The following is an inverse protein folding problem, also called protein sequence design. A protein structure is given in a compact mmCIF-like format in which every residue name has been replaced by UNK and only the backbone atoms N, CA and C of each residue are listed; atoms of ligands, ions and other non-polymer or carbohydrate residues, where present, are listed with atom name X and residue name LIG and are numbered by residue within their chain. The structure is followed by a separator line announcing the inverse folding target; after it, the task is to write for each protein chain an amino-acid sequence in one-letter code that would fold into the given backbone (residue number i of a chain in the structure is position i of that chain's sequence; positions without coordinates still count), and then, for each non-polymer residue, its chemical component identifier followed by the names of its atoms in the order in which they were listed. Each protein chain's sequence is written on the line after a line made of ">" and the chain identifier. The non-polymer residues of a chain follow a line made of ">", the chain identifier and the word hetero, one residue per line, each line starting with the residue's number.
data_IF_703747620247
#
_entry.id   IF_703747620247
#
_cell.length_a   1.000
_cell.length_b   1.000
_cell.length_c   1.000
_cell.angle_alpha   90.00
_cell.angle_beta   90.00
_cell.angle_gamma   90.00
#
_symmetry.space_group_name_H-M   'P 1'
#
loop_
_entity.id
_entity.type
_entity.pdbx_description
1 polymer ?
#
# COMPACT_ATOMS: atom_id res chain seq x y z
N UNK A 1 17.80 0.24 18.01
CA UNK A 1 16.66 1.26 18.01
C UNK A 1 17.52 1.89 16.62
N UNK A 2 17.22 1.91 15.35
CA UNK A 2 17.54 2.08 14.18
C UNK A 2 16.53 3.08 13.30
N UNK A 3 16.76 4.04 13.09
CA UNK A 3 15.74 4.86 13.11
C UNK A 3 16.37 5.69 11.41
N UNK A 4 15.22 6.05 10.79
CA UNK A 4 15.35 6.84 9.65
C UNK A 4 14.61 7.25 8.63
N UNK A 5 14.77 8.93 8.13
CA UNK A 5 14.19 9.78 7.54
C UNK A 5 14.50 10.20 6.08
N UNK A 6 13.27 10.32 5.40
CA UNK A 6 14.21 11.23 3.84
C UNK A 6 12.65 11.58 3.29
N UNK A 7 12.94 12.54 2.78
CA UNK A 7 11.87 13.80 2.56
C UNK A 7 12.16 13.76 0.96
N UNK A 8 10.69 13.61 0.04
CA UNK A 8 11.03 13.83 -1.10
C UNK A 8 10.03 14.84 -1.52
N UNK A 9 10.18 15.07 -2.62
CA UNK A 9 9.35 16.37 -3.21
C UNK A 9 9.23 16.50 -5.22
N UNK A 10 7.65 16.52 -5.28
CA UNK A 10 8.34 16.98 -6.72
C UNK A 10 7.27 17.63 -7.22
N UNK A 11 6.59 19.02 -7.91
CA UNK A 11 6.30 19.35 -8.46
C UNK A 11 6.17 19.40 -9.70
N UNK A 12 4.81 19.34 -10.54
CA UNK A 12 4.71 18.90 -11.62
C UNK A 12 3.40 20.15 -11.87
N UNK A 13 3.43 20.16 -13.37
CA UNK A 13 2.91 21.18 -14.08
C UNK A 13 1.66 20.40 -15.06
N UNK A 14 0.04 20.65 -13.67
CA UNK A 14 -1.00 19.92 -14.65
C UNK A 14 -2.01 20.61 -15.48
N UNK A 15 -1.55 20.90 -16.85
CA UNK A 15 -2.49 22.02 -17.76
C UNK A 15 -1.85 23.18 -17.34
N UNK A 16 -2.77 24.25 -17.40
CA UNK A 16 -2.25 25.20 -16.69
C UNK A 16 -2.33 25.87 -15.21
N UNK A 17 -2.07 24.34 -14.57
CA UNK A 17 -2.43 24.26 -12.86
C UNK A 17 -0.53 23.94 -12.50
N UNK A 18 -0.31 24.09 -11.15
CA UNK A 18 0.67 22.85 -10.71
C UNK A 18 -0.24 22.65 -9.48
N UNK A 19 0.92 21.27 -9.78
CA UNK A 19 0.42 20.08 -8.10
C UNK A 19 2.09 20.59 -7.83
N UNK A 20 1.98 20.87 -6.47
CA UNK A 20 3.04 20.15 -5.49
C UNK A 20 2.87 18.80 -4.46
N UNK A 21 3.76 17.71 -4.88
CA UNK A 21 3.56 16.43 -3.96
C UNK A 21 5.08 16.26 -3.07
N UNK A 22 4.28 16.39 -1.90
CA UNK A 22 5.81 16.09 -0.60
C UNK A 22 5.46 14.30 -0.15
N UNK A 23 6.15 13.93 0.18
CA UNK A 23 6.34 12.44 0.80
C UNK A 23 7.20 12.66 1.79
N UNK A 24 7.42 12.14 2.77
CA UNK A 24 8.05 12.04 4.30
C UNK A 24 8.13 10.40 4.29
N UNK A 25 8.90 9.77 4.00
CA UNK A 25 9.37 8.28 4.40
C UNK A 25 9.92 8.21 5.91
N UNK A 26 9.41 7.61 6.67
CA UNK A 26 10.09 7.55 8.19
C UNK A 26 10.25 5.36 8.53
N UNK A 27 11.43 5.40 9.04
CA UNK A 27 11.07 4.06 9.02
C UNK A 27 12.23 3.65 10.53
N UNK A 28 11.76 2.69 11.23
CA UNK A 28 12.02 2.40 12.48
C UNK A 28 12.19 0.97 12.62
N UNK A 29 13.53 0.39 13.64
CA UNK A 29 13.13 -0.92 13.95
C UNK A 29 13.47 -0.63 15.50
N UNK A 30 12.60 -1.80 16.48
CA UNK A 30 12.76 -1.93 17.98
C UNK A 30 12.51 -3.36 18.11
N UNK A 31 13.92 -3.96 18.53
CA UNK A 31 13.74 -5.55 18.45
C UNK A 31 13.20 -6.30 17.28
N UNK A 32 12.13 -7.28 17.22
CA UNK A 32 11.55 -7.46 16.10
C UNK A 32 10.45 -6.82 15.02
N UNK A 33 10.64 -5.92 15.73
CA UNK A 33 9.05 -5.19 15.25
C UNK A 33 10.26 -3.78 14.18
N UNK A 34 9.62 -4.30 12.99
CA UNK A 34 9.93 -2.99 11.89
C UNK A 34 8.73 -1.93 11.55
N UNK A 35 8.93 -0.49 11.90
CA UNK A 35 7.87 0.18 10.84
C UNK A 35 8.29 1.14 9.90
N UNK A 36 7.53 1.18 8.85
CA UNK A 36 7.46 2.55 7.82
C UNK A 36 5.80 2.97 7.71
N UNK A 37 6.53 4.20 8.14
CA UNK A 37 5.33 5.19 8.02
C UNK A 37 5.85 6.33 6.90
N UNK A 38 4.57 6.61 5.68
CA UNK A 38 4.58 7.53 4.69
C UNK A 38 4.04 8.39 5.14
N UNK A 39 4.07 9.58 5.08
CA UNK A 39 2.93 10.98 5.43
C UNK A 39 3.59 11.46 3.91
N UNK A 40 2.32 11.68 3.35
CA UNK A 40 2.20 12.71 2.26
C UNK A 40 1.54 13.87 2.33
N UNK A 41 1.50 14.61 1.42
CA UNK A 41 0.96 15.90 1.51
C UNK A 41 0.74 15.99 -0.07
N UNK A 42 -0.33 16.48 -0.62
CA UNK A 42 -0.69 16.80 -1.92
C UNK A 42 -1.17 18.45 -1.92
N UNK A 43 -0.61 19.35 -2.92
CA UNK A 43 -0.89 20.90 -2.52
C UNK A 43 -1.23 21.47 -4.47
N UNK A 44 -2.08 22.06 -4.44
CA UNK A 44 -1.99 23.11 -5.89
C UNK A 44 -2.69 24.10 -5.84
N UNK A 45 -2.20 24.93 -6.55
CA UNK A 45 -2.93 26.65 -7.21
C UNK A 45 -4.35 26.55 -7.67
N UNK A 46 -4.72 25.76 -7.85
CA UNK A 46 -6.05 25.23 -8.48
C UNK A 46 -6.77 23.88 -7.83
N UNK A 47 -7.89 24.14 -7.83
CA UNK A 47 -8.85 22.69 -7.53
C UNK A 47 -8.36 21.21 -7.99
N UNK A 48 -8.37 20.41 -7.05
CA UNK A 48 -7.95 18.97 -8.08
C UNK A 48 -9.15 18.48 -9.00
N UNK A 49 -9.96 18.87 -8.88
CA UNK A 49 -11.00 18.23 -9.42
C UNK A 49 -11.42 16.77 -9.14
N UNK A 50 -12.26 16.05 -9.96
CA UNK A 50 -12.40 14.39 -9.26
C UNK A 50 -11.42 14.21 -9.53
N UNK A 51 -10.29 13.76 -8.07
CA UNK A 51 -9.33 12.94 -8.45
C UNK A 51 -9.16 12.30 -6.89
N UNK A 52 -8.27 11.04 -7.22
CA UNK A 52 -7.84 10.37 -6.25
C UNK A 52 -6.14 10.42 -5.66
N UNK A 53 -5.64 9.94 -4.91
CA UNK A 53 -4.50 10.06 -4.03
C UNK A 53 -4.04 8.57 -3.90
N UNK A 54 -3.44 7.71 -4.34
CA UNK A 54 -3.25 6.01 -3.97
C UNK A 54 -1.98 6.53 -3.50
N UNK A 55 -1.74 6.04 -2.18
CA UNK A 55 -0.07 5.22 -1.86
C UNK A 55 -0.02 3.96 -2.22
N UNK A 56 1.11 3.41 -2.45
CA UNK A 56 1.43 1.74 -3.29
C UNK A 56 2.21 1.12 -2.49
N UNK A 57 1.96 0.01 -2.26
CA UNK A 57 3.27 -0.67 -1.64
C UNK A 57 3.13 -2.25 -1.90
N UNK A 58 4.29 -2.85 -2.31
CA UNK A 58 3.90 -3.95 -2.96
C UNK A 58 4.76 -5.10 -1.89
N UNK A 59 3.77 -6.06 -1.52
CA UNK A 59 4.39 -7.19 -0.21
C UNK A 59 4.47 -8.68 -1.26
N UNK A 60 5.46 -9.30 -1.51
CA UNK A 60 6.01 -10.41 -2.34
C UNK A 60 6.11 -11.26 -1.41
N UNK A 61 4.88 -11.76 -0.74
CA UNK A 61 4.17 -13.02 0.26
C UNK A 61 4.15 -13.66 -0.90
N UNK A 62 4.85 -15.51 -0.99
CA UNK A 62 4.02 -16.01 -2.25
C UNK A 62 3.15 -17.05 -1.65
N UNK A 63 3.03 -18.24 -2.58
CA UNK A 63 2.09 -19.18 -2.42
C UNK A 63 0.77 -18.38 -2.20
N UNK A 64 0.09 -18.17 -3.30
CA UNK A 64 -1.10 -17.25 -3.70
C UNK A 64 -2.63 -17.95 -2.89
N UNK A 65 -2.81 -19.09 -2.66
CA UNK A 65 -3.98 -19.68 -2.46
C UNK A 65 -4.01 -20.51 -1.32
N UNK A 66 -2.32 -20.05 -0.85
CA UNK A 66 -1.95 -21.51 0.93
C UNK A 66 -2.95 -20.79 2.05
N UNK A 67 -3.79 -21.33 2.43
CA UNK A 67 -4.59 -21.25 3.73
C UNK A 67 -4.06 -20.46 5.12
N UNK A 68 -2.36 -20.37 4.94
CA UNK A 68 -1.81 -20.17 6.18
C UNK A 68 -1.22 -18.76 5.44
N UNK A 69 -1.81 -18.73 3.87
CA UNK A 69 -1.11 -16.96 4.14
C UNK A 69 -2.30 -16.29 3.37
N UNK A 70 -2.58 -15.21 4.13
CA UNK A 70 -3.91 -14.47 3.68
C UNK A 70 -4.04 -12.91 4.21
N UNK A 71 -5.25 -11.94 3.26
CA UNK A 71 -4.74 -10.85 3.73
C UNK A 71 -6.64 -10.88 4.72
N UNK A 72 -6.47 -9.77 5.82
CA UNK A 72 -7.41 -10.13 6.69
C UNK A 72 -7.81 -8.69 7.17
N UNK A 73 -9.20 -8.64 7.23
CA UNK A 73 -9.82 -6.99 7.17
C UNK A 73 -11.51 -7.83 7.42
N UNK A 74 -11.76 -6.44 8.10
CA UNK A 74 -13.21 -6.60 8.82
C UNK A 74 -13.53 -8.02 9.51
N UNK A 75 -12.60 -9.07 9.87
CA UNK A 75 -13.12 -10.41 10.41
C UNK A 75 -12.89 -11.50 9.20
N UNK A 76 -12.73 -10.56 8.42
CA UNK A 76 -12.44 -11.97 7.00
C UNK A 76 -11.36 -11.69 6.09
N UNK A 77 -11.19 -13.01 5.97
CA UNK A 77 -9.81 -13.64 4.95
C UNK A 77 -10.04 -13.90 4.28
N UNK A 78 -8.88 -13.59 3.05
CA UNK A 78 -8.73 -13.23 1.27
C UNK A 78 -7.40 -13.76 1.34
N UNK A 79 -7.59 -14.85 -0.14
CA UNK A 79 -6.32 -15.58 -0.46
C UNK A 79 -5.46 -14.28 -0.95
N UNK A 80 -3.81 -14.24 -0.88
CA UNK A 80 -2.62 -13.39 -1.49
C UNK A 80 -2.95 -13.20 -3.01
N UNK A 81 -4.14 -14.38 -3.70
CA UNK A 81 -4.66 -13.86 -4.99
C UNK A 81 -5.63 -12.68 -5.13
N UNK A 82 -6.15 -12.10 -4.08
CA UNK A 82 -7.32 -11.85 -3.71
C UNK A 82 -7.17 -10.10 -5.22
N UNK A 83 -8.31 -10.14 -5.63
CA UNK A 83 -8.18 -8.98 -6.26
C UNK A 83 -9.67 -8.11 -6.33
N UNK A 84 -9.11 -6.65 -5.81
CA UNK A 84 -10.47 -6.27 -5.45
C UNK A 84 -10.16 -4.89 -4.37
N UNK A 85 -11.00 -4.31 -4.02
CA UNK A 85 -10.92 -3.56 -2.88
C UNK A 85 -12.28 -3.68 -1.88
N UNK A 86 -11.29 -3.42 -0.46
CA UNK A 86 -11.56 -3.48 0.74
C UNK A 86 -11.67 -2.33 1.23
N UNK A 87 -12.37 -2.19 2.02
CA UNK A 87 -12.76 -0.51 2.96
C UNK A 87 -13.10 -1.27 4.28
N UNK A 88 -11.65 -1.00 4.84
CA UNK A 88 -10.95 -1.07 6.27
C UNK A 88 -10.27 -0.36 7.25
N UNK A 89 -10.32 0.51 8.32
CA UNK A 89 -9.36 1.29 8.95
C UNK A 89 -8.01 0.72 9.09
N UNK A 90 -7.66 -0.98 9.34
CA UNK A 90 -7.10 -1.89 8.83
C UNK A 90 -7.07 -2.94 8.29
N UNK A 91 -5.81 -3.38 7.40
CA UNK A 91 -5.37 -4.11 6.51
C UNK A 91 -4.06 -5.35 6.76
N UNK A 92 -4.41 -6.30 7.11
CA UNK A 92 -3.47 -7.39 7.77
C UNK A 92 -3.04 -8.14 6.70
N UNK A 93 -1.98 -8.50 6.66
CA UNK A 93 -1.50 -9.25 5.69
C UNK A 93 -0.23 -10.09 6.48
N UNK A 94 -0.70 -11.81 6.51
CA UNK A 94 -0.35 -12.80 7.24
C UNK A 94 0.63 -14.14 6.53
N UNK A 95 1.58 -14.45 6.89
CA UNK A 95 2.39 -15.78 6.39
C UNK A 95 3.05 -16.50 7.78
N UNK A 96 1.78 -17.65 7.78
CA UNK A 96 2.10 -17.74 9.21
C UNK A 96 3.28 -19.11 9.01
N UNK A 97 3.87 -19.22 8.17
CA UNK A 97 4.52 -20.20 7.73
C UNK A 97 6.22 -19.78 7.91
N UNK A 98 5.89 -18.28 7.05
CA UNK A 98 7.48 -17.68 7.61
C UNK A 98 7.27 -17.02 8.91
N UNK A 99 6.25 -17.38 9.60
CA UNK A 99 6.01 -16.46 10.68
C UNK A 99 6.16 -14.59 10.77
N UNK A 100 5.01 -14.48 10.13
CA UNK A 100 5.83 -12.51 9.53
C UNK A 100 3.95 -12.16 9.28
N UNK A 101 3.67 -10.93 10.06
CA UNK A 101 2.59 -10.30 9.61
C UNK A 101 3.09 -8.94 9.81
N UNK A 102 2.42 -8.63 8.43
CA UNK A 102 2.59 -6.66 8.46
C UNK A 102 0.79 -6.62 8.49
N UNK A 103 1.17 -5.19 9.54
CA UNK A 103 0.01 -4.71 9.64
C UNK A 103 -0.10 -3.38 9.14
N UNK A 104 -1.34 -2.97 8.31
CA UNK A 104 -0.97 -1.82 7.33
C UNK A 104 -2.47 -0.60 8.09
N UNK A 105 -2.02 0.47 8.06
CA UNK A 105 -3.14 1.29 8.60
C UNK A 105 -3.07 2.42 7.80
N UNK A 106 -3.95 3.60 8.06
CA UNK A 106 -3.93 4.64 7.25
C UNK A 106 -4.81 5.96 7.56
N UNK A 107 -4.28 6.72 7.51
CA UNK A 107 -5.00 8.17 7.81
C UNK A 107 -5.11 9.26 7.16
N UNK A 108 -6.17 10.06 6.41
CA UNK A 108 -7.88 9.30 6.94
C UNK A 108 -7.73 7.68 6.71
N UNK A 109 -8.88 7.26 6.69
CA UNK A 109 -9.21 5.77 6.39
C UNK A 109 -9.70 5.55 5.00
N UNK A 110 -8.33 4.61 4.35
CA UNK A 110 -8.63 4.28 3.14
C UNK A 110 -9.47 3.41 2.55
N UNK A 111 -9.45 3.37 1.30
CA UNK A 111 -9.90 2.27 0.75
C UNK A 111 -8.87 1.26 -0.09
N UNK A 112 -8.74 0.07 0.29
CA UNK A 112 -7.55 -0.71 -0.25
C UNK A 112 -8.07 -1.44 -1.35
N UNK A 113 -7.27 -0.75 -2.38
CA UNK A 113 -6.80 -1.72 -3.91
C UNK A 113 -5.63 -2.64 -3.99
N UNK A 114 -6.19 -3.97 -3.95
CA UNK A 114 -5.41 -4.94 -4.42
C UNK A 114 -5.36 -6.16 -5.57
N UNK A 115 -4.03 -5.98 -6.03
CA UNK A 115 -4.41 -6.89 -7.12
C UNK A 115 -2.91 -7.64 -6.76
N UNK A 116 -2.95 -8.89 -7.55
CA UNK A 116 -1.69 -9.77 -7.54
C UNK A 116 -0.99 -8.87 -8.36
N UNK A 117 0.09 -9.45 -8.50
CA UNK A 117 1.42 -9.17 -9.11
C UNK A 117 1.79 -10.82 -10.14
N UNK A 118 1.84 -10.77 -11.23
CA UNK A 118 1.79 -11.65 -11.95
C UNK A 118 2.79 -11.29 -13.60
N UNK A 119 3.46 -12.78 -13.55
CA UNK A 119 4.70 -13.00 -14.43
C UNK A 119 4.36 -14.08 -15.49
N UNK A 120 4.81 -14.20 -16.49
CA UNK A 120 4.60 -14.95 -17.69
C UNK A 120 6.02 -15.67 -17.73
N UNK A 121 6.14 -17.05 -17.29
CA UNK A 121 6.76 -17.87 -17.39
C UNK A 121 6.87 -18.55 -18.41
N UNK A 122 7.11 -18.87 -19.25
CA UNK A 122 7.82 -20.38 -20.46
C UNK A 122 8.04 -21.43 -19.61
N UNK A 123 7.56 -22.39 -20.34
CA UNK A 123 7.88 -23.75 -19.70
C UNK A 123 8.18 -24.93 -20.55
N UNK A 124 8.59 -26.01 -20.49
CA UNK A 124 7.99 -27.02 -21.80
C UNK A 124 6.96 -27.15 -21.55
N UNK A 125 6.25 -27.19 -20.71
CA UNK A 125 4.76 -27.68 -20.18
C UNK A 125 3.67 -26.63 -20.91
N UNK A 126 4.56 -25.20 -21.50
CA UNK A 126 3.63 -23.76 -22.12
C UNK A 126 4.07 -22.85 -21.22
N UNK A 127 2.94 -22.18 -21.45
CA UNK A 127 3.00 -20.76 -20.32
C UNK A 127 2.17 -20.65 -19.36
N UNK A 128 2.57 -20.08 -18.17
CA UNK A 128 2.23 -20.19 -16.54
C UNK A 128 2.51 -19.15 -15.90
N UNK A 129 0.97 -18.60 -15.71
CA UNK A 129 1.14 -17.67 -14.74
C UNK A 129 1.60 -17.45 -13.35
N UNK A 130 2.69 -16.91 -13.38
CA UNK A 130 3.31 -17.07 -11.72
C UNK A 130 3.06 -15.80 -10.74
N UNK A 131 2.41 -15.74 -9.99
CA UNK A 131 2.60 -14.75 -8.97
C UNK A 131 4.00 -14.31 -8.27
N UNK A 132 3.81 -13.41 -7.98
CA UNK A 132 5.02 -12.74 -7.66
C UNK A 132 4.79 -11.27 -6.29
N UNK A 133 3.53 -11.67 -6.02
CA UNK A 133 3.55 -10.68 -4.70
C UNK A 133 2.15 -10.23 -4.74
N UNK A 134 1.32 -9.05 -4.11
CA UNK A 134 0.55 -8.55 -4.14
C UNK A 134 1.04 -6.79 -4.29
N UNK A 135 0.28 -6.02 -5.38
CA UNK A 135 -0.20 -4.33 -5.20
C UNK A 135 -1.15 -4.42 -4.33
N UNK A 136 -0.76 -3.92 -3.36
CA UNK A 136 -1.35 -2.95 -1.85
C UNK A 136 -1.66 -1.36 -2.04
N UNK A 137 -2.61 -1.01 -2.53
CA UNK A 137 -2.75 0.92 -2.31
C UNK A 137 -3.59 0.92 -1.86
N UNK A 138 -3.73 2.14 -0.85
CA UNK A 138 -4.36 2.88 0.29
C UNK A 138 -4.82 3.99 -0.30
N UNK A 139 -6.33 4.27 -1.37
CA UNK A 139 -6.76 5.34 -2.07
C UNK A 139 -7.61 5.76 -0.93
N UNK A 140 -7.25 7.18 -1.45
CA UNK A 140 -8.56 8.57 -1.04
C UNK A 140 -9.06 9.40 -1.94
N UNK A 141 -10.10 9.04 -2.06
CA UNK A 141 -10.93 9.98 -3.25
C UNK A 141 -11.09 11.37 -2.35
N UNK A 142 -10.79 12.43 -3.06
CA UNK A 142 -10.33 13.96 -2.95
C UNK A 142 -11.57 14.16 -2.95
N UNK A 143 -12.25 15.29 -2.07
CA UNK A 143 -12.83 16.14 -1.94
C UNK A 143 -13.02 17.45 -3.79
N UNK A 144 -13.49 17.48 -4.64
CA UNK A 144 -13.15 18.50 -6.22
C UNK A 144 -13.18 19.46 -6.14
N UNK A 145 -13.22 20.06 -5.08
CA UNK A 145 -12.92 21.77 -4.62
C UNK A 145 -11.37 21.98 -3.85
N UNK A 146 -10.69 20.55 -3.44
CA UNK A 146 -9.72 20.60 -2.62
C UNK A 146 -8.60 20.79 -2.95
N UNK A 147 -7.68 21.82 -2.31
CA UNK A 147 -6.59 22.22 -2.94
C UNK A 147 -5.16 22.01 -2.36
N UNK A 148 -6.15 21.04 -1.02
CA UNK A 148 -4.28 20.28 -0.59
C UNK A 148 -5.16 18.87 0.13
N UNK A 149 -4.20 18.15 -0.14
CA UNK A 149 -4.53 16.55 1.26
C UNK A 149 -3.57 16.73 1.92
N UNK A 150 -3.88 15.89 2.72
CA UNK A 150 -2.58 15.13 3.73
C UNK A 150 -2.97 13.68 4.28
N UNK A 151 -2.28 12.62 3.49
CA UNK A 151 -2.62 11.64 4.18
C UNK A 151 -1.06 10.68 5.09
N UNK A 152 -1.65 9.62 5.72
CA UNK A 152 -0.87 8.70 6.05
C UNK A 152 -0.76 7.59 6.32
N UNK A 153 0.22 6.65 5.67
CA UNK A 153 0.10 5.02 5.66
C UNK A 153 1.29 4.32 6.16
N UNK A 154 0.99 3.62 7.81
CA UNK A 154 1.91 2.95 8.24
C UNK A 154 1.61 1.34 7.97
N UNK A 155 2.98 0.82 7.68
CA UNK A 155 3.18 -0.40 7.71
C UNK A 155 3.97 -0.85 8.94
N UNK A 156 3.64 -1.97 10.17
CA UNK A 156 3.95 -2.68 11.02
C UNK A 156 4.21 -4.11 10.63
N UNK A 157 5.60 -4.11 10.87
CA UNK A 157 6.08 -5.62 10.65
C UNK A 157 6.37 -6.38 11.42
N UNK A 158 5.77 -7.70 11.93
CA UNK A 158 6.18 -8.34 13.10
C UNK A 158 6.40 -9.67 12.79
N UNK A 159 7.46 -10.54 13.60
CA UNK A 159 6.95 -11.87 13.88
C UNK A 159 5.95 -12.33 14.19
N UNK A 160 5.18 -13.49 13.93
CA UNK A 160 4.58 -14.26 15.26
C UNK A 160 5.04 -15.26 15.52
#
# INVERSE_FOLDING_TARGET
>A
MREGTVRLERTVRHGSGELRGVKTLHAESRGDIWQLECSAALSSDRALGESALGMELVLNLLAPDAPDRYFEANGERHPLEFKGQIISPELRVTDEWQRVECVLTADPAPRWWIVPIETISQSESGFERVYQGSAIMAVWRLPSAARDFRSKLTMITRRL
#
